data_IF_244997319102
#
_entry.id   IF_244997319102
#
_cell.length_a   1.000
_cell.length_b   1.000
_cell.length_c   1.000
_cell.angle_alpha   90.00
_cell.angle_beta   90.00
_cell.angle_gamma   90.00
#
_symmetry.space_group_name_H-M   'P 1'
#
loop_
_entity.id
_entity.type
_entity.pdbx_description
1 polymer ?
#
# COMPACT_ATOMS: atom_id res chain seq x y z
N UNK A 1 -6.00 -22.87 4.65
CA UNK A 1 -6.83 -22.43 3.02
C UNK A 1 -7.56 -21.51 3.93
N UNK A 2 -7.06 -20.12 4.52
CA UNK A 2 -7.70 -19.81 5.23
C UNK A 2 -8.95 -18.70 4.26
N UNK A 3 -9.76 -19.20 4.03
CA UNK A 3 -11.09 -18.34 3.85
C UNK A 3 -11.76 -18.23 4.79
N UNK A 4 -11.92 -16.63 4.70
CA UNK A 4 -12.87 -15.76 5.63
C UNK A 4 -11.92 -14.77 6.65
N UNK A 5 -10.68 -14.03 5.84
CA UNK A 5 -10.71 -12.82 6.30
C UNK A 5 -11.23 -11.40 5.12
N UNK A 6 -12.77 -10.96 5.66
CA UNK A 6 -12.90 -9.89 5.06
C UNK A 6 -12.20 -9.35 3.96
N UNK A 7 -12.16 -9.66 2.57
CA UNK A 7 -11.50 -8.61 1.45
C UNK A 7 -11.67 -7.10 2.18
N UNK A 8 -10.43 -6.80 2.81
CA UNK A 8 -10.64 -5.38 3.34
C UNK A 8 -10.82 -4.73 2.37
N UNK A 9 -11.76 -3.89 2.43
CA UNK A 9 -11.67 -2.45 1.39
C UNK A 9 -11.12 -1.62 1.49
N UNK A 10 -9.79 -1.49 1.24
CA UNK A 10 -8.50 -0.32 1.15
C UNK A 10 -9.53 1.09 0.48
N UNK A 11 -10.66 1.54 0.34
CA UNK A 11 -11.34 2.87 0.23
C UNK A 11 -11.74 3.34 1.12
N UNK A 12 -12.02 2.27 2.33
CA UNK A 12 -12.73 2.37 3.55
C UNK A 12 -11.96 3.04 4.83
N UNK A 13 -10.35 2.61 4.60
CA UNK A 13 -9.46 2.93 4.77
C UNK A 13 -8.84 4.45 4.82
N UNK A 14 -8.58 5.10 6.31
CA UNK A 14 -7.62 6.54 6.24
C UNK A 14 -6.77 6.80 5.23
N UNK A 15 -5.91 7.70 5.28
CA UNK A 15 -5.07 7.91 4.15
C UNK A 15 -3.96 7.15 5.16
N UNK A 16 -3.75 6.87 6.05
CA UNK A 16 -2.36 6.50 7.05
C UNK A 16 -2.49 5.41 6.80
N UNK A 17 -3.57 4.24 7.09
CA UNK A 17 -3.69 2.83 7.35
C UNK A 17 -3.91 2.95 5.49
N UNK A 18 -4.53 3.52 4.61
CA UNK A 18 -4.31 2.55 3.21
C UNK A 18 -2.54 2.97 3.08
N UNK A 19 -1.77 3.57 3.21
CA UNK A 19 -0.92 3.85 3.26
C UNK A 19 0.10 2.69 4.01
N UNK A 20 -0.34 2.32 5.02
CA UNK A 20 0.46 1.71 6.25
C UNK A 20 0.09 0.01 5.03
N UNK A 21 -1.26 -0.45 4.67
CA UNK A 21 -1.55 -1.31 4.28
C UNK A 21 -0.77 -1.77 2.77
N UNK A 22 -0.62 -0.60 1.89
CA UNK A 22 0.17 -0.71 0.82
C UNK A 22 1.40 -1.04 0.89
N UNK A 23 2.40 -0.70 2.27
CA UNK A 23 3.15 -1.07 2.41
C UNK A 23 3.58 -2.86 2.95
N UNK A 24 2.45 -3.29 3.55
CA UNK A 24 2.47 -4.25 3.90
C UNK A 24 1.86 -5.13 2.19
N UNK A 25 1.11 -4.93 1.16
CA UNK A 25 0.93 -5.54 0.13
C UNK A 25 2.37 -5.19 -0.67
N UNK A 26 3.04 -4.01 -0.53
CA UNK A 26 4.51 -4.25 -1.38
C UNK A 26 5.31 -5.05 -0.62
N UNK A 27 5.47 -5.56 0.38
CA UNK A 27 5.90 -6.62 0.63
C UNK A 27 5.67 -7.86 0.65
N UNK A 28 4.36 -8.37 0.85
CA UNK A 28 3.93 -9.50 -0.13
C UNK A 28 3.63 -9.43 -1.56
N UNK A 29 4.25 -8.89 -1.92
CA UNK A 29 4.21 -8.77 -3.53
C UNK A 29 2.23 -8.34 -4.29
N UNK A 30 1.56 -7.56 -3.42
CA UNK A 30 0.40 -8.05 -3.63
C UNK A 30 0.03 -6.59 -4.86
N UNK A 31 0.46 -6.99 -6.34
CA UNK A 31 0.01 -5.83 -7.56
C UNK A 31 -0.99 -5.36 -7.35
N UNK A 32 -2.10 -5.79 -7.76
CA UNK A 32 -3.63 -5.65 -7.77
C UNK A 32 -3.91 -4.29 -6.69
N UNK A 33 -3.58 -5.05 -5.15
CA UNK A 33 -4.01 -3.97 -4.34
C UNK A 33 -2.87 -2.92 -3.91
N UNK A 34 -1.79 -2.71 -4.46
CA UNK A 34 -1.14 -1.68 -5.01
C UNK A 34 -1.68 -0.40 -5.70
N UNK A 35 -2.79 -1.04 -7.34
CA UNK A 35 -3.09 -0.17 -8.34
C UNK A 35 -4.15 0.08 -7.47
N UNK A 36 -5.21 -0.17 -7.15
CA UNK A 36 -6.19 -0.10 -6.21
C UNK A 36 -5.92 1.06 -5.39
N UNK A 37 -4.87 1.18 -4.04
CA UNK A 37 -4.03 2.06 -3.49
C UNK A 37 -4.21 3.36 -3.31
N UNK A 38 -3.08 2.99 -4.88
CA UNK A 38 -2.38 3.83 -5.44
C UNK A 38 -3.62 5.14 -6.14
N UNK A 39 -4.34 4.36 -6.82
CA UNK A 39 -5.73 5.14 -7.68
C UNK A 39 -6.78 5.61 -6.76
N UNK A 40 -6.63 5.15 -5.43
CA UNK A 40 -7.62 6.12 -4.24
C UNK A 40 -6.68 7.12 -3.67
N UNK A 41 -5.82 6.66 -3.20
CA UNK A 41 -4.96 7.97 -3.11
C UNK A 41 -4.72 9.41 -3.49
N UNK A 42 -4.71 9.06 -5.02
CA UNK A 42 -4.97 10.26 -5.85
C UNK A 42 -6.22 10.59 -6.40
N UNK A 43 -6.89 9.62 -6.06
CA UNK A 43 -8.29 10.02 -5.59
C UNK A 43 -8.84 11.14 -4.68
N UNK A 44 -8.00 11.02 -3.54
CA UNK A 44 -8.35 11.72 -2.63
C UNK A 44 -7.16 12.72 -2.73
N UNK A 45 -6.61 13.29 -3.75
CA UNK A 45 -5.91 14.42 -3.94
C UNK A 45 -4.55 14.21 -3.85
N UNK A 46 -4.22 13.41 -3.25
CA UNK A 46 -2.64 13.45 -3.04
C UNK A 46 -2.06 13.60 -4.41
N UNK A 47 -1.00 14.51 -4.21
CA UNK A 47 0.13 14.94 -5.30
C UNK A 47 0.72 12.94 -6.13
N UNK A 48 0.59 13.14 -7.18
CA UNK A 48 1.92 11.74 -7.69
C UNK A 48 3.08 11.50 -7.52
N UNK A 49 3.85 12.80 -6.86
CA UNK A 49 4.78 12.94 -6.12
C UNK A 49 4.88 12.08 -4.41
N UNK A 50 3.91 12.36 -4.19
CA UNK A 50 3.53 12.43 -2.72
C UNK A 50 3.09 10.87 -2.52
N UNK A 51 2.12 10.01 -3.56
CA UNK A 51 2.11 8.87 -3.86
C UNK A 51 3.32 7.95 -4.22
N UNK A 52 4.17 8.46 -5.03
CA UNK A 52 5.63 7.89 -4.98
C UNK A 52 6.42 7.44 -3.78
N UNK A 53 6.71 8.77 -3.44
CA UNK A 53 7.37 8.47 -2.27
C UNK A 53 7.40 8.29 -0.66
N UNK A 54 5.91 8.47 -0.35
CA UNK A 54 5.59 8.10 0.88
C UNK A 54 4.90 6.63 0.73
N UNK A 55 4.04 6.11 -0.20
CA UNK A 55 3.33 5.01 -0.37
C UNK A 55 4.49 4.07 -0.99
N UNK A 56 4.88 4.47 -2.13
CA UNK A 56 5.37 3.09 -3.03
C UNK A 56 6.77 3.12 -2.43
N UNK A 57 7.68 4.33 -2.46
CA UNK A 57 8.92 4.10 -2.33
C UNK A 57 9.76 3.55 -0.58
N UNK A 58 8.52 4.62 0.38
CA UNK A 58 9.21 3.91 2.10
C UNK A 58 8.56 2.83 2.05
N UNK A 59 7.75 2.03 1.24
CA UNK A 59 7.07 0.61 1.46
C UNK A 59 8.29 -0.18 1.27
N UNK A 60 8.97 -0.12 -0.32
CA UNK A 60 9.78 -1.21 -0.72
C UNK A 60 11.20 -0.55 -0.40
N UNK A 61 11.54 0.35 0.90
CA UNK A 61 12.93 0.71 1.86
C UNK A 61 12.56 -0.53 2.73
N UNK A 62 11.52 -0.35 3.04
CA UNK A 62 11.01 -1.25 4.49
C UNK A 62 11.60 -2.68 3.65
N UNK A 63 10.84 -3.17 2.90
CA UNK A 63 11.50 -4.57 2.02
C UNK A 63 12.87 -4.46 2.15
N UNK A 64 13.47 -3.47 1.52
CA UNK A 64 14.82 -3.55 1.22
C UNK A 64 15.66 -3.59 2.11
N UNK A 65 15.70 -2.94 3.38
CA UNK A 65 16.19 -3.27 4.55
C UNK A 65 16.03 -4.76 5.44
N UNK A 66 14.63 -5.24 5.35
CA UNK A 66 14.36 -6.37 5.72
C UNK A 66 14.79 -7.74 5.15
N UNK A 67 15.38 -7.81 3.79
CA UNK A 67 15.60 -8.52 2.95
C UNK A 67 17.33 -8.78 3.02
N UNK A 68 18.23 -7.57 3.20
CA UNK A 68 19.55 -7.15 3.46
C UNK A 68 20.35 -7.75 4.95
N UNK A 69 19.44 -8.20 5.96
CA UNK A 69 19.97 -8.47 7.47
C UNK A 69 19.26 -10.71 6.87
#
# INVERSE_FOLDING_TARGET
MADNEDDLILADLDDEELTAQMHDDLYDGLKDEIIEGTNILLERGWPPYKVLTVALVAGMKVVGDDFRD
#
